data_IF_205164566490
#
_entry.id   IF_205164566490
#
_cell.length_a   1.000
_cell.length_b   1.000
_cell.length_c   1.000
_cell.angle_alpha   90.00
_cell.angle_beta   90.00
_cell.angle_gamma   90.00
#
_symmetry.space_group_name_H-M   'P 1'
#
loop_
_entity.id
_entity.type
_entity.pdbx_description
1 polymer ?
#
# COMPACT_ATOMS: atom_id res chain seq x y z
N UNK A 1 25.79 10.31 4.08
CA UNK A 1 25.12 11.40 3.42
C UNK A 1 23.84 11.75 4.41
N UNK A 2 24.05 12.62 4.97
CA UNK A 2 22.52 13.04 6.01
C UNK A 2 21.02 13.23 5.28
N UNK A 3 20.61 12.13 6.09
CA UNK A 3 19.07 12.02 5.39
C UNK A 3 18.70 13.46 5.85
N UNK A 4 18.36 14.60 5.09
CA UNK A 4 17.60 15.65 5.10
C UNK A 4 15.93 15.31 5.11
N UNK A 5 15.40 15.30 6.72
CA UNK A 5 14.23 15.35 6.48
C UNK A 5 13.30 16.49 5.64
N UNK A 6 12.69 16.55 4.62
CA UNK A 6 11.59 17.02 3.87
C UNK A 6 10.78 17.09 4.59
N UNK A 7 10.19 18.92 5.20
CA UNK A 7 8.66 18.81 5.03
C UNK A 7 7.64 19.39 4.08
N UNK A 8 6.22 18.63 3.93
CA UNK A 8 5.48 18.79 3.08
C UNK A 8 4.14 18.86 3.74
N UNK A 9 3.76 20.19 3.86
CA UNK A 9 1.90 19.93 3.64
C UNK A 9 0.78 19.28 2.73
N UNK A 10 0.15 18.44 2.77
CA UNK A 10 -0.85 17.72 2.37
C UNK A 10 -2.24 18.34 2.41
N UNK A 11 -2.74 18.56 1.85
CA UNK A 11 -4.19 18.55 1.96
C UNK A 11 -5.00 17.35 1.46
N UNK A 12 -6.35 16.92 2.54
CA UNK A 12 -6.90 15.62 2.36
C UNK A 12 -6.77 15.53 0.50
N UNK A 13 -7.43 16.36 -0.21
CA UNK A 13 -7.24 15.95 -1.75
C UNK A 13 -5.91 15.17 -1.89
N UNK A 14 -4.71 16.17 -1.97
CA UNK A 14 -3.68 15.56 -2.03
C UNK A 14 -3.66 14.26 -1.22
N UNK A 15 -4.00 14.09 -0.49
CA UNK A 15 -3.76 12.69 0.17
C UNK A 15 -4.39 11.46 -0.74
N UNK A 16 -5.78 11.60 -0.67
CA UNK A 16 -6.84 11.23 -2.04
C UNK A 16 -5.80 10.23 -2.95
N UNK A 17 -5.11 11.77 -3.59
CA UNK A 17 -4.88 11.32 -4.61
C UNK A 17 -3.26 10.57 -5.15
N UNK A 18 -2.59 10.49 -3.88
CA UNK A 18 -1.62 9.90 -3.68
C UNK A 18 -1.87 8.32 -3.19
N UNK A 19 -3.46 8.17 -2.90
CA UNK A 19 -3.80 6.90 -2.29
C UNK A 19 -3.85 6.13 -3.32
N UNK A 20 -4.99 6.74 -4.37
CA UNK A 20 -4.99 6.34 -5.69
C UNK A 20 -4.04 6.12 -6.81
N UNK A 21 -2.45 6.79 -6.70
CA UNK A 21 -1.65 6.95 -7.10
C UNK A 21 -0.71 5.09 -6.72
N UNK A 22 -0.99 4.83 -5.25
CA UNK A 22 -0.27 3.66 -4.88
C UNK A 22 -0.70 2.99 -5.18
N UNK A 23 -2.11 2.66 -5.23
CA UNK A 23 -3.47 1.76 -5.57
C UNK A 23 -3.10 1.33 -7.12
N UNK A 24 -2.86 2.73 -8.04
CA UNK A 24 -2.51 2.35 -9.26
C UNK A 24 -0.93 1.71 -9.59
N UNK A 25 -0.12 1.74 -8.61
CA UNK A 25 1.17 1.64 -8.76
C UNK A 25 1.53 0.21 -8.62
N UNK A 26 0.56 -0.17 -7.45
CA UNK A 26 0.47 -1.85 -7.18
C UNK A 26 0.14 -2.17 -7.56
N UNK A 27 -0.82 -2.14 -8.64
CA UNK A 27 -1.64 -2.78 -9.87
C UNK A 27 -0.67 -2.57 -11.42
N UNK A 28 0.26 -2.09 -11.60
CA UNK A 28 0.55 -1.61 -12.94
C UNK A 28 1.94 -1.94 -12.86
N UNK A 29 2.51 -1.73 -12.16
CA UNK A 29 3.83 -1.64 -12.23
C UNK A 29 4.25 -3.00 -11.12
N UNK A 30 4.01 -3.03 -9.97
CA UNK A 30 4.70 -3.73 -8.92
C UNK A 30 4.27 -5.41 -9.33
N UNK A 31 3.12 -5.22 -9.75
CA UNK A 31 2.39 -6.35 -10.12
C UNK A 31 2.88 -7.68 -11.03
N UNK A 32 3.74 -7.12 -11.85
CA UNK A 32 4.25 -7.71 -13.35
C UNK A 32 4.73 -8.86 -12.76
N UNK A 33 5.24 -9.74 -12.14
CA UNK A 33 5.82 -10.92 -11.14
C UNK A 33 4.79 -11.33 -10.29
N UNK A 34 3.66 -10.84 -9.73
CA UNK A 34 2.97 -11.60 -9.06
C UNK A 34 1.78 -12.01 -9.24
N UNK A 35 1.15 -12.61 -8.80
CA UNK A 35 -0.32 -12.98 -9.17
C UNK A 35 -1.41 -11.90 -8.83
N UNK A 36 -2.31 -11.57 -10.20
CA UNK A 36 -2.96 -10.37 -10.10
C UNK A 36 -4.22 -11.12 -10.44
N UNK A 37 -5.42 -10.50 -9.57
CA UNK A 37 -6.88 -11.41 -9.78
C UNK A 37 -8.05 -9.78 -9.37
N UNK A 38 -9.21 -9.52 -10.10
CA UNK A 38 -10.09 -8.83 -9.48
C UNK A 38 -9.73 -7.36 -9.81
N UNK A 39 -8.47 -7.13 -10.02
CA UNK A 39 -7.90 -5.62 -8.99
C UNK A 39 -7.37 -5.78 -8.35
N UNK A 40 -6.93 -6.29 -7.51
CA UNK A 40 -6.44 -7.06 -6.74
C UNK A 40 -4.70 -7.74 -6.73
N UNK A 41 -3.46 -7.37 -6.13
CA UNK A 41 -2.05 -8.17 -6.17
C UNK A 41 -1.93 -9.32 -5.24
N UNK A 42 -1.95 -10.18 -5.21
CA UNK A 42 -1.81 -11.25 -4.18
C UNK A 42 -0.36 -11.60 -3.77
N UNK A 43 -0.17 -11.07 -2.65
CA UNK A 43 1.06 -11.76 -1.74
C UNK A 43 1.14 -12.52 -0.85
N UNK A 44 1.88 -13.17 -0.47
CA UNK A 44 2.14 -14.44 0.73
C UNK A 44 1.24 -13.60 2.02
N UNK A 45 0.83 -14.11 2.57
CA UNK A 45 -0.52 -13.77 3.62
C UNK A 45 -1.85 -12.92 3.63
N UNK A 46 -1.97 -12.52 2.11
CA UNK A 46 -3.22 -12.11 2.34
C UNK A 46 -4.85 -12.79 1.88
N UNK A 47 -4.15 -14.54 2.33
CA UNK A 47 -5.38 -15.24 2.17
C UNK A 47 -5.00 -16.14 3.52
N UNK A 48 -6.31 -16.56 4.23
CA UNK A 48 -5.45 -17.62 5.43
C UNK A 48 -4.92 -19.04 4.49
N UNK A 49 -3.90 -19.50 5.63
CA UNK A 49 -3.59 -20.60 5.37
C UNK A 49 -4.30 -22.21 4.73
N UNK A 50 -4.36 -22.44 3.47
CA UNK A 50 -5.06 -23.69 3.21
C UNK A 50 -5.95 -22.82 2.08
N UNK A 51 -6.38 -21.79 1.80
CA UNK A 51 -7.31 -20.86 1.10
C UNK A 51 -5.99 -20.05 -0.40
N UNK A 52 -5.41 -19.86 0.05
CA UNK A 52 -4.24 -19.04 -0.64
C UNK A 52 -3.48 -20.21 -1.51
N UNK A 53 -4.46 -20.16 -2.62
CA UNK A 53 -4.45 -20.72 -4.00
C UNK A 53 -2.82 -20.61 -4.91
N UNK A 54 -2.82 -19.28 -4.37
CA UNK A 54 -1.60 -18.47 -5.20
C UNK A 54 0.03 -18.81 -4.26
N UNK A 55 -0.04 -18.89 -3.15
CA UNK A 55 1.47 -19.34 -2.73
C UNK A 55 1.21 -20.32 -1.62
N UNK A 56 0.47 -21.49 -1.48
CA UNK A 56 0.36 -22.55 -0.76
C UNK A 56 1.45 -23.76 -1.22
N UNK A 57 2.19 -24.07 -0.56
CA UNK A 57 3.70 -24.56 -0.85
C UNK A 57 4.51 -24.02 -2.18
N UNK A 58 4.68 -22.59 -1.81
CA UNK A 58 5.44 -22.17 -3.07
C UNK A 58 5.82 -21.01 -2.64
N UNK A 59 7.53 -21.14 -2.20
CA UNK A 59 8.46 -20.40 -2.09
C UNK A 59 9.15 -19.37 -3.25
N UNK A 60 8.72 -18.09 -2.95
CA UNK A 60 8.60 -16.92 -3.68
C UNK A 60 10.07 -17.08 -4.39
N UNK A 61 10.46 -16.68 -5.63
CA UNK A 61 11.53 -16.20 -6.39
C UNK A 61 11.91 -14.96 -5.42
N UNK A 62 13.74 -15.07 -6.15
CA UNK A 62 13.91 -13.59 -5.63
C UNK A 62 13.97 -12.38 -5.92
N UNK A 63 12.84 -12.44 -7.11
CA UNK A 63 12.82 -11.35 -8.07
C UNK A 63 11.16 -11.33 -7.38
N UNK A 64 10.36 -12.01 -7.54
CA UNK A 64 9.09 -12.21 -6.36
C UNK A 64 8.92 -11.63 -5.20
N UNK A 65 10.16 -11.87 -4.27
CA UNK A 65 10.47 -11.77 -3.19
C UNK A 65 10.69 -9.54 -2.80
N UNK A 66 11.67 -9.35 -4.14
CA UNK A 66 11.25 -7.93 -3.69
C UNK A 66 10.41 -7.40 -4.40
N UNK A 67 9.20 -7.58 -5.57
CA UNK A 67 8.39 -7.22 -5.61
C UNK A 67 7.19 -7.32 -4.59
N UNK A 68 7.38 -8.30 -3.97
CA UNK A 68 6.36 -8.46 -2.26
C UNK A 68 6.55 -7.46 -1.54
N UNK A 69 8.67 -7.06 -1.28
CA UNK A 69 8.77 -6.16 -0.30
C UNK A 69 8.58 -4.82 -0.70
N UNK A 70 8.55 -4.51 -2.16
CA UNK A 70 7.67 -3.01 -2.57
C UNK A 70 6.22 -3.00 -2.60
N UNK A 71 5.28 -4.22 -2.45
CA UNK A 71 3.98 -3.95 -2.53
C UNK A 71 3.77 -3.56 -0.98
N UNK A 72 3.78 -4.63 0.29
CA UNK A 72 4.10 -3.84 1.22
C UNK A 72 4.83 -2.94 1.77
N UNK A 73 5.68 -2.26 1.26
CA UNK A 73 5.72 -1.06 1.58
C UNK A 73 4.91 0.20 0.89
N UNK A 74 4.90 -0.05 -0.30
CA UNK A 74 3.37 0.44 -0.53
C UNK A 74 2.34 0.67 0.21
N UNK A 75 1.40 -0.66 0.47
CA UNK A 75 0.69 -0.99 1.38
C UNK A 75 0.76 -0.12 2.64
N UNK A 76 1.82 -0.05 3.38
CA UNK A 76 2.02 0.51 4.59
C UNK A 76 2.26 1.91 4.18
N UNK A 77 2.77 2.50 3.51
CA UNK A 77 2.46 4.00 2.64
C UNK A 77 0.80 4.81 2.89
N UNK A 78 0.33 4.03 1.87
CA UNK A 78 -1.34 4.32 1.98
C UNK A 78 -1.72 4.16 3.45
N UNK A 79 -1.77 2.83 3.86
CA UNK A 79 -2.52 2.70 5.61
C UNK A 79 -1.92 4.20 6.23
N UNK A 80 -0.40 4.77 6.45
CA UNK A 80 -0.16 5.87 7.11
C UNK A 80 -0.94 7.26 6.57
N UNK A 81 -0.89 7.09 5.01
CA UNK A 81 -1.80 8.31 4.46
C UNK A 81 -3.70 8.26 4.93
N UNK A 82 -4.11 7.42 4.56
CA UNK A 82 -5.64 7.13 5.20
C UNK A 82 -5.68 6.96 6.37
N UNK A 83 -4.58 6.86 7.29
CA UNK A 83 -4.81 7.15 8.90
C UNK A 83 -4.49 8.83 9.33
N UNK A 84 -3.74 9.39 8.36
CA UNK A 84 -3.74 10.91 8.66
C UNK A 84 -4.76 11.51 7.92
N UNK A 85 -5.84 11.25 6.96
CA UNK A 85 -6.83 11.32 7.31
C UNK A 85 -8.03 11.29 8.02
N UNK A 86 -8.08 10.12 8.04
CA UNK A 86 -8.73 9.75 9.95
C UNK A 86 -8.74 10.96 10.83
N UNK A 87 -7.47 11.03 11.22
CA UNK A 87 -7.12 12.12 12.09
C UNK A 87 -7.13 13.30 12.16
N UNK A 88 -7.78 13.54 11.01
CA UNK A 88 -7.97 14.91 10.37
C UNK A 88 -9.78 15.11 11.06
N UNK A 89 -10.51 14.18 11.63
CA UNK A 89 -11.67 14.69 11.37
C UNK A 89 -12.19 14.51 12.95
N UNK A 90 -12.05 14.55 14.05
CA UNK A 90 -12.07 15.20 14.98
C UNK A 90 -11.89 16.49 15.60
N UNK A 91 -11.02 17.10 15.26
CA UNK A 91 -10.59 19.02 15.60
C UNK A 91 -11.25 19.82 14.67
N UNK A 92 -12.79 19.37 14.29
CA UNK A 92 -13.56 20.96 13.83
C UNK A 92 -15.02 20.55 14.24
N UNK A 93 -15.22 19.30 15.07
CA UNK A 93 -16.58 19.73 15.63
C UNK A 93 -16.21 20.66 17.15
N UNK A 94 -16.68 21.62 16.55
CA UNK A 94 -16.74 23.46 18.01
C UNK A 94 -16.66 24.18 16.96
N UNK A 95 -18.08 24.53 16.31
CA UNK A 95 -18.62 25.91 16.25
C UNK A 95 -20.10 25.99 16.00
N UNK A 96 -20.57 26.98 16.63
CA UNK A 96 -21.10 27.23 18.04
C UNK A 96 -22.42 26.85 18.43
#
# INVERSE_FOLDING_TARGET
>A
MSSGEVQVSLSGADICTLVDALDSHEYWQLADLLPRDNGEVWIPGDLPAGDDRYWDGLEPTREQQEAIDEVRACRALRERLVQALGGVGERDASVP
#
